data_IF_439521437365
#
_entry.id   IF_439521437365
#
_cell.length_a   1.000
_cell.length_b   1.000
_cell.length_c   1.000
_cell.angle_alpha   90.00
_cell.angle_beta   90.00
_cell.angle_gamma   90.00
#
_symmetry.space_group_name_H-M   'P 1'
#
loop_
_entity.id
_entity.type
_entity.pdbx_description
1 polymer ?
#
# COMPACT_ATOMS: atom_id res chain seq x y z
N UNK A 1 -14.97 2.76 11.40
CA UNK A 1 -15.26 2.71 9.64
C UNK A 1 -14.45 1.24 9.43
N UNK A 2 -14.51 1.10 8.38
CA UNK A 2 -14.03 -1.09 7.84
C UNK A 2 -13.14 -0.48 6.79
N UNK A 3 -11.80 -0.75 6.69
CA UNK A 3 -10.86 -0.64 5.54
C UNK A 3 -10.91 -1.98 5.11
N UNK A 4 -11.10 -1.85 3.75
CA UNK A 4 -10.33 -3.35 3.07
C UNK A 4 -9.35 -2.83 2.76
N UNK A 5 -7.94 -3.13 3.13
CA UNK A 5 -6.40 -2.69 2.76
C UNK A 5 -5.80 -3.67 1.59
N UNK A 6 -5.34 -3.58 0.51
CA UNK A 6 -5.38 -4.75 -0.03
C UNK A 6 -3.32 -4.84 -0.19
N UNK A 7 -2.72 -5.13 -0.16
CA UNK A 7 -1.20 -5.37 -0.15
C UNK A 7 -0.66 -5.78 -1.45
N UNK A 8 0.18 -6.40 -1.57
CA UNK A 8 1.03 -6.63 -2.47
C UNK A 8 1.27 -8.33 -2.65
N UNK A 9 1.20 -8.91 -3.69
CA UNK A 9 1.00 -10.46 -3.54
C UNK A 9 2.37 -10.62 -3.35
N UNK A 10 3.55 -10.38 -3.69
CA UNK A 10 5.02 -11.03 -3.68
C UNK A 10 5.79 -10.63 -2.27
N UNK A 11 4.77 -10.04 -1.22
CA UNK A 11 5.45 -10.02 0.15
C UNK A 11 5.05 -10.10 1.21
N UNK A 12 5.59 -10.49 2.16
CA UNK A 12 4.19 -10.82 3.77
C UNK A 12 4.35 -9.39 4.14
N UNK A 13 3.08 -9.27 5.12
CA UNK A 13 3.43 -7.85 5.56
C UNK A 13 3.66 -8.11 6.79
N UNK A 14 4.84 -7.91 7.04
CA UNK A 14 6.03 -8.41 7.77
C UNK A 14 7.27 -7.29 8.12
N UNK A 15 8.26 -6.99 9.12
CA UNK A 15 9.72 -6.05 9.19
C UNK A 15 10.08 -7.15 8.49
N UNK A 16 10.40 -8.06 7.65
CA UNK A 16 11.22 -8.99 7.31
C UNK A 16 11.32 -8.22 6.01
N UNK A 17 10.34 -7.41 5.21
CA UNK A 17 9.60 -7.02 4.03
C UNK A 17 9.82 -5.63 4.16
N UNK A 18 9.78 -4.83 4.89
CA UNK A 18 10.46 -3.87 5.49
C UNK A 18 10.92 -2.77 4.48
N UNK A 19 12.23 -3.84 3.55
CA UNK A 19 12.84 -3.26 2.19
C UNK A 19 11.60 -2.47 0.76
N UNK A 20 11.20 -3.07 1.27
CA UNK A 20 9.75 -2.49 0.46
C UNK A 20 8.81 -1.60 0.98
N UNK A 21 8.84 -0.46 0.35
CA UNK A 21 8.75 0.66 1.02
C UNK A 21 7.19 0.94 1.07
N UNK A 22 6.32 0.13 0.11
CA UNK A 22 4.70 0.01 -0.12
C UNK A 22 4.48 -1.39 1.17
N UNK A 23 5.25 -1.94 1.37
CA UNK A 23 5.15 -3.20 2.31
C UNK A 23 5.00 -3.05 3.60
N UNK A 24 5.89 -1.76 3.71
CA UNK A 24 6.55 -1.38 5.03
C UNK A 24 5.23 0.05 5.36
N UNK A 25 4.79 0.67 4.09
CA UNK A 25 3.18 1.36 4.20
C UNK A 25 2.05 0.51 4.63
N UNK A 26 1.33 -0.31 4.22
CA UNK A 26 0.86 -0.93 4.33
C UNK A 26 0.99 -1.47 6.02
N UNK A 27 1.94 -2.15 6.26
CA UNK A 27 1.91 -2.48 7.73
C UNK A 27 1.65 -1.42 8.66
N UNK A 28 2.05 -0.77 8.83
CA UNK A 28 2.28 0.66 9.60
C UNK A 28 0.46 1.59 9.44
N UNK A 29 0.09 1.28 7.90
CA UNK A 29 -1.57 1.90 8.10
C UNK A 29 -2.21 0.87 8.42
N UNK A 30 -2.06 -0.53 8.65
CA UNK A 30 -3.10 -1.21 9.51
C UNK A 30 -2.80 -1.16 11.14
N UNK A 31 -1.27 -0.61 11.69
CA UNK A 31 -1.06 -0.34 13.16
C UNK A 31 -2.54 1.57 13.19
N UNK A 32 -1.71 2.26 12.60
CA UNK A 32 -2.46 3.30 12.15
C UNK A 32 -4.05 2.93 12.57
N UNK A 33 -4.75 2.90 11.42
CA UNK A 33 -6.02 2.09 11.31
C UNK A 33 -6.86 1.58 12.39
N UNK A 34 -6.09 0.24 13.10
CA UNK A 34 -6.50 0.26 14.07
C UNK A 34 -6.49 0.72 15.56
N UNK A 35 -5.58 1.21 16.02
CA UNK A 35 -4.91 2.49 17.11
C UNK A 35 -5.93 3.32 17.04
N UNK A 36 -6.43 4.03 15.94
CA UNK A 36 -7.76 4.73 15.97
C UNK A 36 -9.18 4.11 16.03
N UNK A 37 -9.16 2.99 16.31
CA UNK A 37 -10.70 2.10 16.70
C UNK A 37 -11.07 1.68 15.51
N UNK A 38 -10.62 1.50 14.04
CA UNK A 38 -11.57 1.06 12.94
C UNK A 38 -11.40 -0.53 12.82
N UNK A 39 -11.94 -1.20 12.02
CA UNK A 39 -12.04 -1.94 11.66
C UNK A 39 -11.25 -2.50 10.44
N UNK A 40 -10.18 -3.42 10.28
CA UNK A 40 -9.07 -3.72 9.19
C UNK A 40 -8.88 -4.84 8.95
N UNK A 41 -9.43 -5.33 7.39
CA UNK A 41 -9.46 -6.38 6.67
C UNK A 41 -8.48 -6.19 5.54
N UNK A 42 -7.23 -7.38 6.00
CA UNK A 42 -6.10 -7.38 5.23
C UNK A 42 -5.80 -8.05 4.23
N UNK A 43 -6.11 -8.08 2.97
CA UNK A 43 -5.84 -8.99 2.11
C UNK A 43 -4.16 -8.98 1.51
N UNK A 44 -3.69 -10.34 1.71
CA UNK A 44 -2.14 -10.11 1.71
C UNK A 44 -1.84 -11.57 1.67
N UNK A 45 -0.82 -12.28 2.06
CA UNK A 45 0.21 -13.31 1.79
C UNK A 45 -0.64 -13.87 3.10
N UNK A 46 0.16 -15.14 3.69
CA UNK A 46 -0.22 -15.65 5.11
C UNK A 46 0.55 -15.11 6.30
N UNK A 47 1.37 -14.17 6.66
CA UNK A 47 1.90 -13.58 7.73
C UNK A 47 1.83 -12.06 7.66
N UNK A 48 1.32 -11.28 8.42
CA UNK A 48 1.09 -10.09 9.26
C UNK A 48 1.69 -9.87 10.57
N UNK A 49 2.70 -8.69 10.87
CA UNK A 49 2.72 -8.25 11.71
C UNK A 49 2.35 -6.57 12.24
N UNK A 50 0.73 -6.81 11.77
CA UNK A 50 0.13 -5.61 12.39
C UNK A 50 -1.17 -6.01 12.70
N UNK A 51 -1.62 -5.47 13.87
CA UNK A 51 -2.83 -5.94 14.36
C UNK A 51 -3.82 -5.25 13.28
N UNK A 52 -4.51 -6.49 12.97
CA UNK A 52 -5.90 -6.49 11.73
C UNK A 52 -6.91 -7.24 12.53
N UNK A 53 -8.20 -6.86 12.45
CA UNK A 53 -9.71 -7.01 12.40
C UNK A 53 -9.38 -8.80 11.80
N UNK A 54 -8.97 -8.56 10.41
CA UNK A 54 -8.93 -10.37 10.22
C UNK A 54 -8.05 -10.24 9.01
N UNK A 55 -7.25 -11.17 9.07
CA UNK A 55 -6.15 -11.31 7.88
C UNK A 55 -6.86 -12.35 6.57
N UNK A 56 -6.94 -11.95 5.53
CA UNK A 56 -7.45 -12.56 4.60
C UNK A 56 -6.38 -13.29 3.76
N UNK A 57 -6.01 -14.35 3.38
CA UNK A 57 -5.12 -15.22 2.68
C UNK A 57 -5.24 -15.59 1.17
N UNK A 58 -4.93 -14.26 0.26
CA UNK A 58 -4.98 -14.73 -1.21
C UNK A 58 -4.30 -15.42 -1.85
N UNK A 59 -2.91 -15.20 -1.73
CA UNK A 59 -1.98 -16.19 -1.96
C UNK A 59 -1.07 -16.90 -1.01
N UNK A 60 -0.81 -17.81 -1.55
CA UNK A 60 0.14 -19.21 -0.35
C UNK A 60 1.26 -18.77 -0.41
N UNK A 61 2.60 -19.07 0.54
CA UNK A 61 3.72 -18.78 1.00
C UNK A 61 4.06 -19.47 -0.41
N UNK A 62 3.89 -20.72 -0.56
CA UNK A 62 4.20 -21.11 -1.86
C UNK A 62 4.14 -21.08 -3.08
N UNK A 63 3.06 -20.14 -3.33
CA UNK A 63 2.90 -19.46 -4.30
C UNK A 63 3.83 -18.51 -4.59
N UNK A 64 3.54 -17.45 -3.87
CA UNK A 64 4.74 -16.00 -3.28
C UNK A 64 6.06 -16.70 -3.80
N UNK A 65 6.47 -17.76 -3.16
CA UNK A 65 7.77 -18.42 -3.09
C UNK A 65 8.42 -18.84 -4.64
N UNK A 66 7.37 -19.22 -5.22
CA UNK A 66 7.82 -19.68 -6.42
C UNK A 66 7.74 -18.43 -7.51
N UNK A 67 6.90 -17.40 -7.03
CA UNK A 67 6.87 -16.30 -8.36
C UNK A 67 8.16 -15.51 -8.06
N UNK A 68 8.69 -15.97 -7.00
CA UNK A 68 9.67 -14.64 -6.74
C UNK A 68 11.03 -15.30 -6.80
N UNK A 69 11.42 -16.62 -6.98
CA UNK A 69 12.85 -17.08 -7.79
C UNK A 69 13.44 -16.59 -9.09
N UNK A 70 12.40 -15.93 -9.71
CA UNK A 70 12.43 -15.40 -11.04
C UNK A 70 13.32 -14.19 -10.97
N UNK A 71 13.47 -12.93 -9.92
CA UNK A 71 14.02 -12.06 -9.76
C UNK A 71 14.92 -11.92 -8.98
N UNK A 72 15.94 -11.35 -9.19
CA UNK A 72 17.33 -11.31 -8.08
C UNK A 72 16.76 -10.98 -6.72
N UNK A 73 15.96 -9.76 -6.69
CA UNK A 73 15.26 -9.17 -5.18
C UNK A 73 13.80 -9.09 -4.97
N UNK A 74 12.97 -9.54 -4.02
CA UNK A 74 11.43 -9.16 -4.42
C UNK A 74 11.17 -7.76 -4.24
N UNK A 75 12.27 -6.90 -4.44
CA UNK A 75 11.79 -5.27 -4.51
C UNK A 75 11.95 -5.13 -6.23
N UNK A 76 12.19 -6.34 -7.00
CA UNK A 76 12.40 -6.24 -8.77
C UNK A 76 10.83 -6.64 -8.98
N UNK A 77 10.49 -7.07 -8.42
CA UNK A 77 9.06 -8.18 -9.26
C UNK A 77 8.16 -7.08 -9.69
N UNK A 78 8.06 -7.79 -10.98
CA UNK A 78 6.78 -7.22 -11.98
C UNK A 78 5.45 -6.86 -11.66
N UNK A 79 4.80 -5.89 -11.97
CA UNK A 79 3.78 -6.12 -11.91
C UNK A 79 2.41 -6.37 -12.46
N UNK A 80 2.89 -7.51 -13.13
CA UNK A 80 1.69 -8.20 -13.78
C UNK A 80 2.36 -9.56 -14.14
N UNK A 81 1.76 -10.17 -14.51
CA UNK A 81 1.70 -11.98 -14.42
C UNK A 81 1.20 -12.78 -13.37
N UNK A 82 1.00 -14.25 -13.36
CA UNK A 82 -0.24 -15.06 -12.58
C UNK A 82 -0.13 -14.54 -11.34
N UNK A 83 1.03 -14.56 -10.52
CA UNK A 83 0.79 -14.35 -9.02
C UNK A 83 -0.52 -12.99 -9.12
N UNK A 84 -0.41 -11.67 -9.69
CA UNK A 84 -0.97 -11.09 -10.01
C UNK A 84 -2.58 -11.16 -9.69
N UNK A 85 -2.79 -12.03 -10.84
CA UNK A 85 -4.18 -12.43 -11.45
C UNK A 85 -4.45 -13.02 -10.19
N UNK A 86 -3.98 -14.10 -9.77
CA UNK A 86 -4.30 -14.94 -8.67
C UNK A 86 -4.61 -14.48 -7.61
N UNK A 87 -3.54 -13.24 -7.12
CA UNK A 87 -3.97 -12.45 -5.59
C UNK A 87 -5.32 -11.53 -6.10
N UNK A 88 -5.39 -10.83 -7.39
CA UNK A 88 -6.31 -9.70 -7.35
C UNK A 88 -7.94 -10.99 -7.67
N UNK A 89 -8.09 -11.63 -8.40
CA UNK A 89 -9.12 -12.70 -8.11
C UNK A 89 -9.83 -13.01 -6.87
N UNK A 90 -8.60 -13.79 -5.74
CA UNK A 90 -9.04 -14.03 -4.58
C UNK A 90 -9.52 -12.97 -3.73
N UNK A 91 -9.04 -11.77 -3.84
CA UNK A 91 -9.13 -10.70 -3.07
C UNK A 91 -10.59 -9.82 -3.29
N UNK A 92 -10.74 -10.00 -4.92
CA UNK A 92 -12.44 -9.45 -5.30
C UNK A 92 -13.34 -10.28 -4.44
N UNK A 93 -12.78 -11.50 -4.79
CA UNK A 93 -14.04 -12.80 -3.84
C UNK A 93 -14.37 -12.64 -3.04
N UNK A 94 -13.26 -12.24 -2.13
CA UNK A 94 -13.23 -12.20 -0.55
C UNK A 94 -13.71 -10.83 0.18
N UNK A 95 -13.15 -9.32 -1.04
CA UNK A 95 -14.16 -8.22 -0.75
C UNK A 95 -15.26 -8.52 -0.58
N UNK A 96 -15.89 -9.48 -1.68
CA UNK A 96 -17.18 -9.28 -1.81
C UNK A 96 -18.51 -9.82 -1.00
N UNK A 97 -18.13 -10.90 -0.08
CA UNK A 97 -18.45 -11.83 0.72
C UNK A 97 -18.65 -10.63 2.27
N UNK A 98 -17.38 -9.76 2.01
CA UNK A 98 -16.94 -8.31 3.51
C UNK A 98 -17.86 -7.41 3.29
N UNK A 99 -18.04 -7.25 2.14
CA UNK A 99 -17.65 -5.07 1.74
C UNK A 99 -19.19 -4.98 2.36
N UNK A 100 -19.19 -3.42 2.51
CA UNK A 100 -20.38 -2.59 3.30
C UNK A 100 -20.58 -1.36 2.85
N UNK A 101 -21.98 -0.58 2.23
CA UNK A 101 -21.71 0.35 1.65
C UNK A 101 -20.78 1.64 2.38
N UNK A 102 -20.36 1.92 3.54
CA UNK A 102 -19.74 2.82 3.23
C UNK A 102 -18.15 2.27 4.01
N UNK A 103 -17.96 1.06 2.97
CA UNK A 103 -16.60 0.75 3.68
C UNK A 103 -15.32 1.36 2.21
N UNK A 104 -14.18 1.03 2.74
CA UNK A 104 -12.68 1.91 1.80
C UNK A 104 -12.03 0.52 1.45
N UNK A 105 -12.21 0.59 0.47
CA UNK A 105 -11.52 -0.06 -0.59
C UNK A 105 -10.08 0.47 -0.86
N UNK A 106 -8.61 0.40 -0.36
CA UNK A 106 -7.21 0.83 -0.10
C UNK A 106 -5.88 0.11 -0.67
N UNK A 107 -6.01 0.10 -2.19
CA UNK A 107 -5.02 0.07 -3.04
C UNK A 107 -3.96 0.13 -3.03
N UNK A 108 -2.74 -0.28 -3.39
CA UNK A 108 -1.15 -0.05 -3.16
C UNK A 108 -0.16 -0.54 -3.89
N UNK A 109 -0.83 -1.13 -5.32
CA UNK A 109 -0.48 -1.66 -6.36
C UNK A 109 -0.27 -1.06 -7.25
N UNK A 110 -0.61 0.28 -7.39
CA UNK A 110 -0.81 0.88 -8.41
C UNK A 110 -2.03 0.21 -9.68
N UNK A 111 -1.91 0.26 -10.93
CA UNK A 111 -2.60 -0.22 -11.80
C UNK A 111 -2.64 -1.90 -12.21
N UNK A 112 -1.91 -2.72 -11.54
CA UNK A 112 -1.70 -3.87 -11.57
C UNK A 112 -3.07 -4.32 -10.54
N UNK A 113 -3.74 -3.51 -9.42
CA UNK A 113 -4.80 -3.59 -8.54
C UNK A 113 -6.04 -2.51 -8.83
N UNK A 114 -5.84 -2.29 -9.98
CA UNK A 114 -7.11 -1.73 -10.85
C UNK A 114 -8.38 -2.63 -11.39
N UNK A 115 -7.81 -3.38 -11.67
CA UNK A 115 -9.37 -5.13 -11.33
C UNK A 115 -10.00 -5.07 -10.06
N UNK A 116 -9.58 -4.76 -9.02
CA UNK A 116 -10.65 -4.49 -7.93
C UNK A 116 -10.79 -3.58 -7.68
N UNK A 117 -10.48 -2.07 -8.26
CA UNK A 117 -11.42 -1.19 -7.91
C UNK A 117 -12.50 -1.17 -8.83
N UNK A 118 -12.21 -1.79 -10.21
CA UNK A 118 -13.23 -2.03 -11.32
C UNK A 118 -14.48 -2.72 -10.76
N UNK A 119 -14.46 -3.97 -10.06
CA UNK A 119 -15.37 -4.68 -9.49
C UNK A 119 -16.25 -4.27 -8.51
N UNK A 120 -16.13 -3.04 -8.33
CA UNK A 120 -16.57 -2.68 -6.49
C UNK A 120 -16.81 -1.05 -7.43
N UNK A 121 -17.70 -0.41 -8.37
CA UNK A 121 -17.54 1.00 -8.77
C UNK A 121 -18.29 1.45 -8.19
N UNK A 122 -19.12 0.96 -7.14
CA UNK A 122 -20.05 1.76 -5.83
C UNK A 122 -19.31 2.05 -4.73
N UNK A 123 -17.97 1.68 -4.62
CA UNK A 123 -17.30 1.79 -3.56
C UNK A 123 -16.31 2.87 -3.38
N UNK A 124 -15.64 3.41 -2.45
CA UNK A 124 -14.87 4.01 -2.55
C UNK A 124 -13.32 3.58 -2.28
N UNK A 125 -12.60 3.09 -3.52
CA UNK A 125 -11.64 3.08 -3.82
C UNK A 125 -10.60 3.97 -4.24
N UNK A 126 -9.36 3.53 -3.10
CA UNK A 126 -8.20 4.66 -2.60
C UNK A 126 -6.96 4.21 -3.05
N UNK A 127 -6.24 4.83 -4.10
CA UNK A 127 -4.81 4.60 -3.83
C UNK A 127 -4.42 5.23 -2.14
N UNK A 128 -3.71 4.92 -2.07
CA UNK A 128 -2.73 4.99 -0.73
C UNK A 128 -1.52 5.21 -0.68
N UNK A 129 -0.74 4.14 -1.79
CA UNK A 129 0.80 4.06 -2.07
C UNK A 129 0.71 4.72 -3.66
N UNK A 130 0.51 5.72 -4.25
CA UNK A 130 1.05 6.49 -5.49
C UNK A 130 2.51 6.20 -5.86
N UNK A 131 2.94 5.50 -6.79
CA UNK A 131 4.43 5.47 -7.12
C UNK A 131 4.48 4.20 -8.17
N UNK A 132 3.79 3.10 -8.27
CA UNK A 132 4.19 1.66 -9.12
C UNK A 132 2.94 2.03 -10.18
N UNK A 133 3.89 1.72 -11.43
CA UNK A 133 2.64 1.59 -12.74
C UNK A 133 1.41 2.39 -12.57
N UNK A 134 1.72 3.42 -12.55
CA UNK A 134 0.36 4.49 -13.37
C UNK A 134 -0.56 4.64 -12.05
N UNK A 135 -1.32 6.02 -11.81
CA UNK A 135 -2.47 6.10 -11.33
C UNK A 135 -3.80 5.90 -12.03
N UNK A 136 -4.12 5.06 -11.32
CA UNK A 136 -5.80 5.01 -12.08
C UNK A 136 -6.97 5.53 -10.85
N UNK A 137 -7.25 5.32 -9.70
CA UNK A 137 -7.93 5.59 -8.74
C UNK A 137 -8.35 7.19 -9.47
N UNK A 138 -9.80 7.49 -8.59
CA UNK A 138 -10.26 8.68 -8.69
C UNK A 138 -9.56 9.43 -7.57
N UNK A 139 -9.61 8.77 -6.24
CA UNK A 139 -9.61 9.32 -4.78
C UNK A 139 -7.78 8.68 -4.84
N UNK A 140 -7.16 9.56 -4.41
CA UNK A 140 -5.53 9.17 -4.53
C UNK A 140 -4.96 9.60 -2.78
N UNK A 141 -4.32 9.30 -2.32
CA UNK A 141 -3.25 9.84 -0.81
C UNK A 141 -1.87 9.86 -1.20
N UNK A 142 -1.17 10.74 -1.45
CA UNK A 142 0.29 10.76 -1.62
C UNK A 142 0.95 11.71 -0.10
N UNK A 143 2.10 10.64 0.15
CA UNK A 143 2.72 11.27 1.25
C UNK A 143 3.31 12.58 1.36
N UNK A 144 3.37 13.26 0.54
CA UNK A 144 4.01 14.61 0.21
C UNK A 144 3.48 15.42 -0.76
N UNK A 145 3.61 16.63 -0.97
CA UNK A 145 3.16 17.67 -2.17
C UNK A 145 4.50 17.62 -2.68
N UNK A 146 5.79 16.68 -2.65
CA UNK A 146 6.70 16.62 -3.43
C UNK A 146 6.54 15.82 -4.34
N UNK A 147 6.59 14.65 -3.37
CA UNK A 147 6.03 13.32 -4.36
C UNK A 147 4.87 13.40 -5.23
N UNK A 148 3.65 14.04 -5.25
CA UNK A 148 2.38 14.53 -5.75
C UNK A 148 2.50 15.02 -7.31
N UNK A 149 3.31 16.14 -7.17
CA UNK A 149 4.11 16.71 -7.73
C UNK A 149 5.29 16.12 -8.82
N UNK A 150 6.08 15.31 -8.11
CA UNK A 150 6.97 14.63 -9.18
C UNK A 150 6.46 13.07 -9.62
N UNK A 151 5.11 12.86 -9.66
CA UNK A 151 4.48 12.08 -10.38
C UNK A 151 3.46 12.30 -11.39
N UNK A 152 3.09 13.99 -11.08
CA UNK A 152 1.71 14.60 -11.98
C UNK A 152 3.38 15.13 -12.91
N UNK A 153 4.53 15.70 -12.56
CA UNK A 153 5.40 16.42 -13.64
C UNK A 153 6.08 15.47 -14.77
N UNK A 154 5.85 13.59 -14.27
CA UNK A 154 5.74 12.87 -15.20
C UNK A 154 5.04 12.57 -16.42
N UNK A 155 3.77 13.09 -15.80
CA UNK A 155 2.73 12.87 -17.27
C UNK A 155 3.16 13.96 -18.44
N UNK A 156 2.58 13.84 -19.37
CA UNK A 156 2.21 14.63 -20.34
C UNK A 156 1.68 15.51 -20.66
N UNK A 157 0.99 15.49 -19.57
CA UNK A 157 0.52 17.33 -19.38
C UNK A 157 0.80 17.84 -17.98
N UNK A 158 1.72 19.06 -18.30
CA UNK A 158 2.60 19.93 -16.68
C UNK A 158 1.71 20.27 -16.31
N UNK A 159 0.09 20.63 -16.92
CA UNK A 159 -0.66 21.81 -16.23
C UNK A 159 -1.39 21.14 -14.87
N UNK A 160 -1.39 19.59 -14.78
CA UNK A 160 -1.75 18.92 -13.40
C UNK A 160 -0.87 18.69 -12.32
N UNK A 161 -0.35 19.59 -12.53
CA UNK A 161 1.34 19.00 -11.56
C UNK A 161 1.04 19.57 -9.97
N UNK A 162 0.00 20.12 -9.64
CA UNK A 162 -0.45 20.94 -8.77
C UNK A 162 -1.35 20.07 -7.82
N UNK A 163 -1.63 18.74 -8.59
CA UNK A 163 -2.56 18.00 -7.95
C UNK A 163 -4.09 17.73 -8.14
N UNK A 164 -5.09 16.95 -8.46
CA UNK A 164 -6.45 16.80 -8.99
C UNK A 164 -7.22 17.47 -7.39
N UNK A 165 -8.41 17.42 -7.77
CA UNK A 165 -9.49 17.56 -6.53
C UNK A 165 -9.92 16.79 -5.56
N UNK A 166 -9.82 15.30 -5.87
CA UNK A 166 -9.96 14.22 -5.04
C UNK A 166 -8.63 13.53 -4.64
N UNK A 167 -7.32 14.66 -4.43
CA UNK A 167 -6.31 14.06 -3.91
C UNK A 167 -6.55 14.77 -2.80
N UNK A 168 -5.48 13.56 -1.74
CA UNK A 168 -4.82 14.10 -0.66
C UNK A 168 -3.87 13.82 -0.35
N UNK A 169 -3.24 14.84 0.39
CA UNK A 169 -1.46 14.54 1.07
C UNK A 169 -1.60 14.23 2.89
N UNK A 170 -1.32 13.64 2.86
CA UNK A 170 -1.14 12.72 4.05
C UNK A 170 0.02 12.02 4.21
N UNK A 171 1.16 12.44 5.33
CA UNK A 171 2.06 12.18 5.41
C UNK A 171 2.75 10.73 5.86
N UNK A 172 3.64 9.62 5.88
CA UNK A 172 3.25 8.75 6.24
C UNK A 172 3.25 8.30 7.96
N UNK A 173 2.86 7.27 8.38
CA UNK A 173 2.52 7.14 9.80
C UNK A 173 4.07 6.58 9.93
N UNK A 174 4.49 7.35 11.47
CA UNK A 174 5.89 7.30 12.14
C UNK A 174 5.47 6.34 13.07
N UNK A 175 6.29 5.42 13.17
CA UNK A 175 6.41 4.86 14.80
C UNK A 175 7.46 5.82 15.78
N UNK A 176 6.37 6.37 16.77
CA UNK A 176 7.88 7.33 17.31
C UNK A 176 9.22 6.75 18.48
N UNK A 177 8.79 5.02 18.47
CA UNK A 177 10.36 4.50 19.46
C UNK A 177 10.93 4.02 18.52
N UNK A 178 10.92 4.27 17.08
CA UNK A 178 11.84 4.38 15.82
C UNK A 178 12.85 5.30 15.67
N UNK A 179 12.36 6.70 17.05
CA UNK A 179 13.29 7.18 16.37
C UNK A 179 13.62 8.20 17.95
N UNK A 180 14.20 7.30 18.90
CA UNK A 180 14.59 7.52 20.11
C UNK A 180 15.24 9.11 20.16
N UNK A 181 14.65 9.82 21.07
CA UNK A 181 15.21 11.46 21.17
C UNK A 181 16.65 11.07 21.59
N UNK A 182 17.94 11.56 20.94
CA UNK A 182 18.82 11.66 20.57
C UNK A 182 19.47 12.29 22.07
N UNK A 183 20.32 12.04 22.79
CA UNK A 183 20.88 12.22 23.77
C UNK A 183 21.61 13.65 24.30
N UNK A 184 21.38 14.41 23.06
CA UNK A 184 21.44 16.27 22.96
C UNK A 184 22.74 16.04 23.18
N UNK A 185 23.78 15.15 22.62
CA UNK A 185 25.17 15.11 22.60
C UNK A 185 25.14 15.07 21.15
N UNK A 186 24.74 16.09 20.40
CA UNK A 186 24.88 16.22 18.68
C UNK A 186 26.47 15.75 18.56
N UNK A 187 26.32 14.76 17.44
CA UNK A 187 28.28 14.27 16.70
C UNK A 187 28.63 15.58 16.30
N UNK A 188 28.62 16.47 16.50
CA UNK A 188 30.27 17.06 16.41
C UNK A 188 30.57 17.24 14.93
N UNK A 189 30.33 16.27 14.13
CA UNK A 189 30.30 15.42 12.64
C UNK A 189 29.54 15.36 11.73
N UNK A 190 28.39 16.82 11.62
CA UNK A 190 27.62 16.59 11.02
C UNK A 190 27.77 17.49 9.85
N UNK A 191 28.52 17.52 9.02
CA UNK A 191 28.48 18.07 7.71
C UNK A 191 27.35 17.47 6.97
N UNK A 192 26.32 18.70 6.39
CA UNK A 192 25.22 18.64 5.95
C UNK A 192 25.73 18.49 4.40
N UNK A 193 25.49 18.34 3.60
CA UNK A 193 25.08 18.38 2.22
C UNK A 193 23.79 18.71 1.63
#
# INVERSE_FOLDING_TARGET
MRFHIVALPHTQVTKEFAGCAFTEKVRRFCIMMHDLGHEVFLYAGEEVEAPVSELITCVSESDRAEAVKVVPHYTQFPFDGWLWDKFNAKAIEEIAHRIEKQDFICLIGGSAQKPIADAFPAHLAVEFGVGYGGVFAKYRVFESYAWMHSIYAGWKNPTTADGQYYDAVIPGYLEPEMFPLGDGKGDEKGEYY
#
